data_IF_261776965431
#
_entry.id   IF_261776965431
#
_cell.length_a   1.000
_cell.length_b   1.000
_cell.length_c   1.000
_cell.angle_alpha   90.00
_cell.angle_beta   90.00
_cell.angle_gamma   90.00
#
_symmetry.space_group_name_H-M   'P 1'
#
loop_
_entity.id
_entity.type
_entity.pdbx_description
1 polymer ?
#
# COMPACT_ATOMS: atom_id res chain seq x y z
N UNK A 1 -9.38 6.69 7.39
CA UNK A 1 -8.99 6.09 6.33
C UNK A 1 -9.08 4.80 6.21
N UNK A 2 -9.57 3.92 4.99
CA UNK A 2 -9.55 2.23 5.05
C UNK A 2 -8.34 2.03 3.88
N UNK A 3 -7.51 1.66 4.13
CA UNK A 3 -6.78 0.75 2.81
C UNK A 3 -6.64 -0.54 2.53
N UNK A 4 -6.72 -0.66 1.45
CA UNK A 4 -6.52 -1.96 0.76
C UNK A 4 -5.53 -2.32 -0.23
N UNK A 5 -4.24 -3.17 0.13
CA UNK A 5 -3.65 -3.07 -0.77
C UNK A 5 -3.65 -4.29 -1.53
N UNK A 6 -3.37 -4.76 -2.81
CA UNK A 6 -3.62 -5.64 -3.93
C UNK A 6 -2.48 -5.93 -4.54
N UNK A 7 -1.73 -7.54 -4.16
CA UNK A 7 -1.04 -7.90 -4.63
C UNK A 7 -1.20 -8.92 -6.31
N UNK A 8 -0.28 -8.85 -6.95
CA UNK A 8 -0.63 -10.04 -8.51
C UNK A 8 0.10 -11.11 -8.47
N UNK A 9 -0.01 -12.16 -7.77
CA UNK A 9 0.75 -13.61 -8.03
C UNK A 9 0.27 -13.83 -9.55
N UNK A 10 1.56 -14.35 -10.14
CA UNK A 10 2.28 -14.88 -11.59
C UNK A 10 2.45 -16.37 -11.58
N UNK A 11 2.93 -16.67 -10.23
CA UNK A 11 3.15 -17.97 -9.75
C UNK A 11 2.81 -18.30 -8.12
N UNK A 12 2.55 -19.59 -8.07
CA UNK A 12 2.47 -20.27 -6.32
C UNK A 12 3.63 -20.87 -5.96
N UNK A 13 3.98 -21.01 -4.49
CA UNK A 13 5.28 -21.53 -4.32
C UNK A 13 4.38 -23.03 -3.98
N UNK A 14 5.61 -23.80 -3.87
CA UNK A 14 5.06 -25.11 -3.24
C UNK A 14 4.28 -25.39 -2.35
N UNK A 15 3.40 -24.49 -1.54
CA UNK A 15 2.55 -25.09 -0.84
C UNK A 15 1.05 -24.46 -1.47
N UNK A 16 1.42 -23.69 -2.58
CA UNK A 16 0.29 -23.19 -3.34
C UNK A 16 -0.28 -21.59 -2.99
N UNK A 17 0.76 -20.87 -2.52
CA UNK A 17 0.67 -19.30 -2.57
C UNK A 17 1.28 -18.76 -3.28
N UNK A 18 0.56 -17.40 -3.64
CA UNK A 18 0.92 -16.73 -4.19
C UNK A 18 2.00 -15.80 -3.32
N UNK A 19 1.56 -15.23 -1.85
CA UNK A 19 2.06 -14.24 -1.12
C UNK A 19 1.88 -14.87 0.48
N UNK A 20 2.95 -15.29 1.07
CA UNK A 20 2.14 -15.32 2.51
C UNK A 20 1.76 -14.37 3.01
N UNK A 21 0.46 -14.30 4.05
CA UNK A 21 -0.19 -13.41 3.91
C UNK A 21 0.34 -12.34 5.68
N UNK A 22 0.53 -12.88 6.17
CA UNK A 22 1.82 -12.84 7.11
C UNK A 22 2.97 -11.28 6.51
N UNK A 23 3.56 -11.74 5.72
CA UNK A 23 4.35 -11.26 4.75
C UNK A 23 3.62 -9.91 4.53
N UNK A 24 2.73 -9.85 3.64
CA UNK A 24 2.21 -9.03 3.34
C UNK A 24 1.67 -8.47 4.10
N UNK A 25 1.19 -8.93 5.35
CA UNK A 25 0.29 -7.57 6.31
C UNK A 25 1.61 -6.93 7.59
N UNK A 26 3.02 -7.62 7.34
CA UNK A 26 4.43 -6.99 7.75
C UNK A 26 4.19 -5.79 7.36
N UNK A 27 4.44 -6.07 5.76
CA UNK A 27 4.99 -5.35 5.17
C UNK A 27 4.01 -4.06 5.14
N UNK A 28 3.01 -3.96 4.65
CA UNK A 28 1.58 -3.24 4.88
C UNK A 28 2.10 -1.96 6.16
N UNK A 29 1.95 -3.06 7.51
CA UNK A 29 1.81 -2.57 8.38
C UNK A 29 2.91 -1.84 8.54
N UNK A 30 4.00 -2.35 8.54
CA UNK A 30 4.91 -0.93 8.77
C UNK A 30 4.99 0.29 8.16
N UNK A 31 4.75 0.39 6.89
CA UNK A 31 4.71 1.55 6.11
C UNK A 31 3.02 2.22 6.78
N UNK A 32 2.08 1.93 7.10
CA UNK A 32 0.92 2.30 7.57
C UNK A 32 0.68 2.26 8.97
N UNK A 33 1.92 2.10 9.73
CA UNK A 33 2.45 2.92 11.20
C UNK A 33 3.03 3.82 11.23
N UNK A 34 4.08 4.43 9.86
CA UNK A 34 4.32 5.54 9.55
C UNK A 34 3.72 7.01 9.40
N UNK A 35 1.70 6.18 9.16
CA UNK A 35 0.84 7.54 9.13
C UNK A 35 0.28 7.43 10.34
N UNK A 36 0.01 6.12 10.68
CA UNK A 36 -1.01 6.14 11.72
C UNK A 36 -1.04 6.78 12.90
N UNK A 37 -2.69 7.36 13.38
CA UNK A 37 -2.36 8.52 14.50
C UNK A 37 -1.13 9.26 14.62
N UNK A 38 -0.88 10.33 13.07
CA UNK A 38 0.11 11.05 13.33
C UNK A 38 -0.21 12.13 12.37
N UNK A 39 0.41 13.32 12.44
CA UNK A 39 -0.22 14.37 11.83
C UNK A 39 0.43 14.30 10.76
N UNK A 40 -0.16 13.77 9.54
CA UNK A 40 0.31 13.86 8.00
C UNK A 40 0.84 14.74 7.47
N UNK A 41 0.67 16.32 7.63
CA UNK A 41 1.06 17.26 7.62
C UNK A 41 2.67 17.71 7.73
N UNK A 42 3.28 17.29 8.79
CA UNK A 42 4.63 16.74 9.26
C UNK A 42 5.23 15.69 8.69
N UNK A 43 4.33 15.30 8.07
CA UNK A 43 4.97 13.83 7.42
C UNK A 43 6.14 14.10 6.53
N UNK A 44 7.48 14.32 6.07
CA UNK A 44 8.55 14.46 5.10
C UNK A 44 7.53 14.16 3.80
N UNK A 45 6.69 13.45 3.56
CA UNK A 45 5.95 12.58 2.40
C UNK A 45 5.32 13.59 1.89
N UNK A 46 4.47 14.79 2.64
CA UNK A 46 3.37 15.71 2.76
C UNK A 46 3.40 17.01 3.23
N UNK A 47 5.19 17.34 3.40
CA UNK A 47 4.90 18.73 3.30
C UNK A 47 5.18 19.58 2.74
N UNK A 48 5.27 19.08 1.43
CA UNK A 48 5.18 20.36 0.10
C UNK A 48 4.00 19.66 -0.83
N UNK A 49 3.29 18.95 -0.15
CA UNK A 49 1.80 18.28 -1.27
C UNK A 49 0.76 18.28 0.02
N UNK A 50 -0.72 18.14 -0.08
CA UNK A 50 -2.10 18.10 1.11
C UNK A 50 -1.59 16.57 0.89
N UNK A 51 -2.02 16.11 2.15
CA UNK A 51 -2.29 14.32 2.68
C UNK A 51 -3.51 14.03 2.33
N UNK A 52 -3.84 14.21 1.01
CA UNK A 52 -5.33 13.55 0.28
C UNK A 52 -5.41 12.30 -0.38
N UNK A 53 -6.26 11.59 -0.22
CA UNK A 53 -6.36 10.01 -0.29
C UNK A 53 -5.98 9.85 -1.48
N UNK A 54 -5.76 10.59 -2.82
CA UNK A 54 -4.90 10.54 -4.10
C UNK A 54 -3.29 10.34 -3.48
N UNK A 55 -2.63 11.34 -2.59
CA UNK A 55 -1.70 11.80 -2.45
C UNK A 55 -0.51 10.64 -1.54
N UNK A 56 -2.12 9.81 -0.67
CA UNK A 56 -1.65 8.65 0.45
C UNK A 56 -1.47 7.85 -0.47
N UNK A 57 -2.07 7.23 -1.70
CA UNK A 57 -2.46 6.17 -1.90
C UNK A 57 -1.33 5.60 -2.81
N UNK A 58 -0.39 6.86 -3.23
CA UNK A 58 1.05 7.45 -4.44
C UNK A 58 1.82 6.88 -3.37
N UNK A 59 1.99 7.58 -1.96
CA UNK A 59 2.94 7.08 -1.24
C UNK A 59 3.04 5.78 -0.55
N UNK A 60 1.97 5.39 -0.39
CA UNK A 60 1.74 3.91 -0.28
C UNK A 60 1.90 2.76 -1.38
N UNK A 61 1.94 3.06 -2.22
CA UNK A 61 2.38 2.30 -3.35
C UNK A 61 3.99 2.40 -3.58
N UNK A 62 4.11 3.62 -3.83
CA UNK A 62 5.81 3.96 -3.80
C UNK A 62 6.62 3.07 -2.73
N UNK A 63 6.05 3.08 -1.74
CA UNK A 63 7.02 2.40 -0.62
C UNK A 63 6.82 1.35 -0.53
N UNK A 64 5.62 0.52 -0.85
CA UNK A 64 5.49 -0.80 -0.56
C UNK A 64 5.76 -1.69 -2.01
N UNK A 65 6.32 -1.05 -3.19
CA UNK A 65 6.55 -1.37 -4.39
C UNK A 65 7.67 -2.27 -4.20
N UNK A 66 8.40 -2.15 -3.57
CA UNK A 66 10.09 -2.58 -3.80
C UNK A 66 9.45 -3.95 -1.89
N UNK A 67 9.00 -4.05 -1.20
CA UNK A 67 8.91 -4.68 -0.28
C UNK A 67 8.06 -5.47 -0.62
N UNK A 68 7.40 -5.34 -1.30
CA UNK A 68 6.18 -6.21 -2.23
C UNK A 68 6.68 -6.67 -3.56
N UNK A 69 7.96 -6.80 -3.89
CA UNK A 69 8.12 -7.66 -5.49
C UNK A 69 8.98 -8.20 -4.81
N UNK A 70 8.62 -9.76 -6.03
CA UNK A 70 9.65 -10.75 -6.29
C UNK A 70 9.61 -11.37 -7.64
N UNK A 71 10.21 -12.57 -7.92
CA UNK A 71 9.66 -13.19 -8.90
C UNK A 71 8.58 -13.85 -9.72
N UNK A 72 7.77 -14.35 -8.09
CA UNK A 72 6.50 -14.64 -7.83
C UNK A 72 4.90 -13.62 -7.97
N UNK A 73 5.48 -12.55 -7.32
CA UNK A 73 4.30 -11.61 -7.38
C UNK A 73 4.99 -10.10 -6.85
N UNK A 74 4.23 -9.27 -7.17
CA UNK A 74 4.17 -7.79 -7.25
C UNK A 74 3.23 -7.14 -6.81
N UNK A 75 3.47 -6.26 -6.42
CA UNK A 75 2.23 -4.81 -6.00
C UNK A 75 1.33 -4.67 -7.40
N UNK A 76 0.21 -4.51 -7.07
CA UNK A 76 -0.63 -4.26 -8.21
C UNK A 76 -1.95 -2.88 -7.98
N UNK A 77 -1.96 -2.82 -6.72
CA UNK A 77 -2.54 -1.66 -6.73
C UNK A 77 -2.57 -1.19 -4.99
N UNK A 78 -2.92 0.18 -4.74
CA UNK A 78 -3.32 0.55 -3.47
C UNK A 78 -4.54 1.33 -3.35
N UNK A 79 -5.53 1.03 -2.84
CA UNK A 79 -6.80 1.51 -2.66
C UNK A 79 -6.86 2.19 -1.28
N UNK A 80 -7.21 3.74 -1.41
CA UNK A 80 -7.16 4.55 -0.36
C UNK A 80 -8.97 4.83 -0.50
N UNK A 81 -9.66 4.43 0.59
CA UNK A 81 -11.06 4.99 1.01
C UNK A 81 -11.08 5.95 2.01
N UNK A 82 -11.65 7.15 1.71
CA UNK A 82 -12.17 8.71 2.81
C UNK A 82 -13.29 7.85 3.90
N UNK A 83 -13.96 7.37 2.62
CA UNK A 83 -15.09 7.38 3.69
C UNK A 83 -15.75 5.65 3.17
N UNK A 84 -16.91 4.77 3.38
CA UNK A 84 -17.01 3.84 3.42
C UNK A 84 -17.24 3.59 1.65
N UNK A 85 -17.95 4.35 0.88
CA UNK A 85 -18.63 4.49 -0.70
C UNK A 85 -17.88 5.26 -1.33
N UNK A 86 -16.46 6.15 -0.95
CA UNK A 86 -15.42 6.98 -1.74
C UNK A 86 -14.48 6.53 -1.44
N UNK A 87 -13.46 6.75 -2.71
CA UNK A 87 -12.37 6.38 -2.42
C UNK A 87 -11.27 6.35 -3.71
N UNK A 88 -9.95 6.06 -3.73
CA UNK A 88 -9.08 6.23 -5.42
C UNK A 88 -8.39 4.94 -4.75
N UNK A 89 -8.26 4.53 -6.03
CA UNK A 89 -7.18 3.05 -6.46
C UNK A 89 -6.20 3.87 -7.26
N UNK A 90 -4.70 3.55 -7.01
CA UNK A 90 -4.11 3.91 -7.16
C UNK A 90 -3.01 2.70 -8.08
N UNK A 91 -2.31 2.57 -9.63
CA UNK A 91 -2.12 1.54 -9.85
C UNK A 91 -0.20 1.39 -10.02
N UNK A 92 -0.19 2.62 -10.11
CA UNK A 92 1.15 3.07 -10.22
C UNK A 92 1.71 3.08 -11.69
N UNK A 93 3.12 3.79 -12.24
CA UNK A 93 3.27 3.31 -13.54
C UNK A 93 3.93 1.90 -13.65
#
# INVERSE_FOLDING_TARGET
>A
WKVKVTVRAERLDPLGMGIDFRQLKGAVGAVIDELDHKNLNEHPSFRERNPSSEHIAMFLFDSLRQPLQSDRYRLYSVEVLETDTSGVVYYGD
#
